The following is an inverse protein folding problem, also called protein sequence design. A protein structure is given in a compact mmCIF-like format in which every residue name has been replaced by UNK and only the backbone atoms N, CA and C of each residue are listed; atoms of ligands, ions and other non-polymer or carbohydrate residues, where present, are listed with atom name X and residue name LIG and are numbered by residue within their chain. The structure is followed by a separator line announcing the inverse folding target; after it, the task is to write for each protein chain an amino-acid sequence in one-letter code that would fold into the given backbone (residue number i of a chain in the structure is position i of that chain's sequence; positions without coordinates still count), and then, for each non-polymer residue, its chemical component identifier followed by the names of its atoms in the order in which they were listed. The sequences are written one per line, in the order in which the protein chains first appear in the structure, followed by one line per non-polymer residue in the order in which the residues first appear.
data_IF_726713082347
#
_entry.id   IF_726713082347
#
_cell.length_a   1.000
_cell.length_b   1.000
_cell.length_c   1.000
_cell.angle_alpha   90.00
_cell.angle_beta   90.00
_cell.angle_gamma   90.00
#
_symmetry.space_group_name_H-M   'P 1'
#
loop_
_entity.id
_entity.type
_entity.pdbx_description
1 polymer ?
#
# COMPACT_ATOMS: atom_id res chain seq x y z
N UNK A 1 -24.34 16.97 -1.73
CA UNK A 1 -23.46 16.33 -2.13
C UNK A 1 -23.81 14.69 -1.51
N UNK A 2 -22.86 13.85 -2.36
CA UNK A 2 -23.24 12.94 -1.70
C UNK A 2 -22.06 12.02 -1.61
N UNK A 3 -21.86 11.95 0.22
CA UNK A 3 -19.88 11.63 0.51
C UNK A 3 -19.94 10.03 -0.03
N UNK A 4 -18.35 10.08 -0.64
CA UNK A 4 -17.88 8.69 -0.99
C UNK A 4 -17.73 7.72 0.11
N UNK A 5 -18.33 6.71 -0.05
CA UNK A 5 -18.10 5.63 1.07
C UNK A 5 -17.07 4.52 0.63
N UNK A 6 -16.18 4.53 1.55
CA UNK A 6 -15.00 2.92 1.04
C UNK A 6 -15.96 1.82 0.93
N UNK A 7 -16.10 1.70 -0.12
CA UNK A 7 -16.22 0.40 -0.32
C UNK A 7 -14.76 -0.47 -0.38
N UNK A 8 -14.46 -1.51 -0.05
CA UNK A 8 -13.69 -2.71 -0.15
C UNK A 8 -14.37 -3.16 -1.23
N UNK A 9 -13.25 -4.39 -1.98
CA UNK A 9 -13.46 -5.03 -3.20
C UNK A 9 -12.12 -6.00 -3.69
N UNK A 10 -12.30 -6.61 -4.28
CA UNK A 10 -10.86 -7.16 -5.42
C UNK A 10 -11.01 -6.76 -6.55
N UNK A 11 -9.81 -6.53 -7.14
CA UNK A 11 -9.88 -6.22 -8.79
C UNK A 11 -8.27 -6.62 -8.73
N UNK A 12 -8.37 -7.51 -10.21
CA UNK A 12 -7.55 -8.35 -10.61
C UNK A 12 -7.34 -7.95 -12.25
N UNK A 13 -5.90 -6.99 -12.51
CA UNK A 13 -5.55 -7.07 -13.74
C UNK A 13 -4.65 -7.41 -14.32
N UNK A 14 -4.75 -8.93 -15.26
CA UNK A 14 -3.28 -9.75 -16.26
C UNK A 14 -2.83 -8.82 -17.11
N UNK A 15 -2.11 -8.15 -17.02
CA UNK A 15 -1.01 -7.97 -18.37
C UNK A 15 0.45 -8.50 -18.07
N UNK A 16 0.91 -8.23 -19.11
CA UNK A 16 2.39 -8.35 -19.92
C UNK A 16 3.38 -7.57 -18.68
N UNK A 17 3.63 -7.65 -17.86
CA UNK A 17 3.93 -6.66 -16.96
C UNK A 17 5.30 -6.83 -16.45
N UNK A 18 6.47 -6.58 -16.40
CA UNK A 18 8.15 -7.08 -15.82
C UNK A 18 7.73 -7.19 -14.54
N UNK A 19 7.04 -6.36 -13.41
CA UNK A 19 6.37 -6.58 -12.32
C UNK A 19 5.50 -6.74 -11.95
N UNK A 20 5.24 -7.49 -10.49
CA UNK A 20 3.53 -7.93 -10.47
C UNK A 20 3.59 -6.53 -9.50
N UNK A 21 2.26 -5.82 -9.10
CA UNK A 21 2.00 -5.25 -8.19
C UNK A 21 0.60 -5.55 -7.75
N UNK A 22 0.55 -5.38 -6.27
CA UNK A 22 0.08 -5.78 -4.95
C UNK A 22 -1.01 -4.40 -4.59
N UNK A 23 -1.81 -3.86 -4.69
CA UNK A 23 -1.90 -3.00 -3.44
C UNK A 23 -2.90 -3.35 -2.71
N UNK A 24 -3.13 -2.73 -2.00
CA UNK A 24 -4.08 -3.05 -0.29
C UNK A 24 -4.75 -1.84 -0.23
N UNK A 25 -5.82 -1.62 -0.16
CA UNK A 25 -6.41 -0.55 0.09
C UNK A 25 -7.56 -0.67 1.00
N UNK A 26 -7.27 0.37 2.17
CA UNK A 26 -8.29 0.46 3.20
C UNK A 26 -9.08 1.84 3.49
N UNK A 27 -9.91 1.88 4.11
CA UNK A 27 -10.73 3.19 4.41
C UNK A 27 -9.75 3.94 4.98
N UNK A 28 -9.39 5.53 4.75
CA UNK A 28 -8.87 6.13 5.49
C UNK A 28 -9.51 7.46 6.07
N UNK A 29 -8.99 8.74 6.35
CA UNK A 29 -10.25 9.66 6.94
C UNK A 29 -10.36 11.06 5.92
N UNK A 30 -11.17 11.48 6.00
CA UNK A 30 -11.30 12.99 5.20
C UNK A 30 -10.20 14.06 5.57
N UNK A 31 -9.87 15.14 4.62
CA UNK A 31 -8.91 16.08 5.02
C UNK A 31 -9.83 17.21 6.43
N UNK A 32 -10.74 16.86 6.61
CA UNK A 32 -11.57 17.45 8.11
C UNK A 32 -11.06 16.87 8.93
N UNK A 33 -10.93 15.66 8.93
CA UNK A 33 -11.12 15.00 10.19
C UNK A 33 -9.86 15.18 11.28
N UNK A 34 -10.00 15.43 12.58
CA UNK A 34 -8.75 15.64 13.57
C UNK A 34 -7.73 14.60 12.99
N UNK A 35 -7.91 13.51 12.85
CA UNK A 35 -6.91 12.41 12.31
C UNK A 35 -6.19 12.63 11.51
N UNK A 36 -6.57 13.36 10.27
CA UNK A 36 -5.86 13.59 9.15
C UNK A 36 -4.55 13.41 9.17
N UNK A 37 -3.60 13.88 10.84
CA UNK A 37 -2.38 14.33 10.48
C UNK A 37 -1.47 12.87 11.06
N UNK A 38 -2.80 12.32 11.95
CA UNK A 38 -2.28 11.08 12.57
C UNK A 38 -2.16 10.07 11.63
N UNK A 39 -3.07 10.05 10.58
CA UNK A 39 -3.54 8.72 9.63
C UNK A 39 -1.94 8.82 8.72
N UNK A 40 -1.64 10.15 8.25
CA UNK A 40 -0.37 10.58 7.74
C UNK A 40 0.72 10.10 8.31
N UNK A 41 1.04 11.08 9.84
CA UNK A 41 2.31 10.07 10.66
C UNK A 41 2.24 8.44 10.22
N UNK A 42 1.31 7.95 10.78
CA UNK A 42 1.05 6.62 10.59
C UNK A 42 2.00 5.45 9.29
N UNK A 43 1.16 6.27 8.35
CA UNK A 43 1.62 6.04 6.79
C UNK A 43 2.93 6.01 6.74
N UNK A 44 3.42 7.00 6.95
CA UNK A 44 4.95 6.96 6.74
C UNK A 44 5.56 6.14 7.66
N UNK A 45 5.27 6.14 9.06
CA UNK A 45 5.78 5.26 10.11
C UNK A 45 5.56 3.44 9.52
N UNK A 46 4.19 2.91 9.06
CA UNK A 46 4.30 1.92 8.35
C UNK A 46 5.39 1.98 7.34
N UNK A 47 5.00 2.87 6.62
CA UNK A 47 5.76 2.56 5.08
C UNK A 47 7.35 2.42 5.53
N UNK A 48 7.81 3.39 6.86
CA UNK A 48 9.47 3.05 6.76
C UNK A 48 9.34 1.50 7.77
N UNK A 49 8.68 1.65 8.62
CA UNK A 49 9.14 0.05 9.65
C UNK A 49 8.82 -1.05 8.91
N UNK A 50 7.83 -1.22 7.78
CA UNK A 50 7.77 -2.40 7.04
C UNK A 50 8.76 -2.02 5.97
N UNK A 51 9.17 -1.15 5.50
CA UNK A 51 10.54 -1.10 4.66
C UNK A 51 12.11 -2.09 5.64
N UNK A 52 12.44 -1.26 6.37
CA UNK A 52 12.76 -2.36 7.67
C UNK A 52 12.71 -3.78 7.89
N UNK A 53 11.55 -4.00 8.15
CA UNK A 53 10.93 -5.42 8.09
C UNK A 53 11.30 -6.36 6.86
N UNK A 54 11.44 -5.76 5.78
CA UNK A 54 11.43 -6.32 4.82
C UNK A 54 12.71 -6.39 3.95
N UNK A 55 13.39 -5.52 4.79
CA UNK A 55 14.75 -5.59 3.96
C UNK A 55 15.98 -7.09 4.63
N UNK A 56 15.21 -7.41 6.03
CA UNK A 56 15.41 -8.37 7.02
C UNK A 56 14.44 -9.75 6.79
N UNK A 57 13.70 -9.47 5.52
CA UNK A 57 12.86 -10.74 5.42
C UNK A 57 13.54 -10.72 3.25
N UNK A 58 14.31 -9.89 2.98
CA UNK A 58 14.75 -10.08 1.54
C UNK A 58 15.51 -10.75 1.42
N UNK A 59 17.09 -9.80 2.33
CA UNK A 59 18.09 -11.20 2.82
C UNK A 59 17.61 -12.32 2.87
N UNK A 60 17.01 -12.61 3.76
CA UNK A 60 16.34 -14.02 4.05
C UNK A 60 15.76 -15.20 2.97
N UNK A 61 14.95 -14.49 2.20
CA UNK A 61 13.92 -15.19 1.45
C UNK A 61 13.80 -14.56 -0.40
N UNK A 62 14.41 -13.71 -0.46
CA UNK A 62 14.15 -13.29 -2.21
C UNK A 62 12.37 -12.71 -2.77
N UNK A 63 11.69 -12.46 -1.49
CA UNK A 63 10.26 -12.53 -1.66
C UNK A 63 9.21 -11.27 -2.50
N UNK A 64 10.36 -10.26 -2.18
CA UNK A 64 9.54 -8.66 -2.08
C UNK A 64 11.04 -7.86 -2.91
N UNK A 65 10.33 -6.68 -3.60
CA UNK A 65 11.50 -5.70 -4.11
C UNK A 65 11.19 -4.06 -3.62
N UNK A 66 10.06 -4.14 -3.47
CA UNK A 66 9.57 -3.11 -2.73
C UNK A 66 8.10 -2.63 -1.79
N UNK A 67 7.99 -1.95 -1.02
CA UNK A 67 6.80 -1.77 -0.44
C UNK A 67 6.74 -0.81 -0.02
N UNK A 68 5.58 0.22 -0.11
CA UNK A 68 5.07 1.84 0.40
C UNK A 68 4.31 1.68 0.68
N UNK A 69 3.63 2.91 1.21
CA UNK A 69 2.32 3.03 2.26
C UNK A 69 2.32 4.42 2.20
N UNK A 70 0.84 4.76 1.70
CA UNK A 70 0.61 6.59 1.16
C UNK A 70 -1.29 6.51 1.39
N UNK A 71 -1.36 7.39 2.05
CA UNK A 71 -2.58 8.03 2.89
C UNK A 71 -3.42 9.10 2.03
N UNK A 72 -3.81 8.79 0.72
CA UNK A 72 -4.65 10.05 -0.32
C UNK A 72 -5.80 10.24 0.45
N UNK A 73 -6.25 11.40 0.94
CA UNK A 73 -7.43 11.93 1.80
C UNK A 73 -7.83 12.70 1.15
N UNK A 74 -9.39 12.86 0.70
CA UNK A 74 -9.89 14.10 0.07
C UNK A 74 -10.90 14.32 0.85
N UNK A 75 -11.70 15.40 0.28
CA UNK A 75 -12.73 16.33 0.99
C UNK A 75 -13.77 15.58 1.77
N UNK A 76 -14.13 14.72 0.84
CA UNK A 76 -15.44 14.02 1.84
C UNK A 76 -14.70 12.55 2.90
N UNK A 77 -13.85 11.98 1.88
CA UNK A 77 -13.51 10.31 2.53
C UNK A 77 -11.73 10.65 2.04
N UNK A 78 -11.31 9.50 2.73
CA UNK A 78 -9.52 9.26 1.94
C UNK A 78 -9.36 7.82 1.98
N UNK A 79 -8.46 7.28 1.75
CA UNK A 79 -8.09 5.71 1.73
C UNK A 79 -6.76 5.45 2.45
N UNK A 80 -6.24 4.71 2.98
CA UNK A 80 -4.94 4.31 2.72
C UNK A 80 -4.85 2.78 2.42
N UNK A 81 -3.19 3.17 1.74
CA UNK A 81 -2.85 2.29 0.63
C UNK A 81 -1.62 1.82 1.41
N UNK A 82 -1.45 0.35 0.62
CA UNK A 82 -0.20 -0.30 0.83
C UNK A 82 -0.15 -0.83 -0.32
N UNK A 83 1.09 -0.36 -1.18
CA UNK A 83 1.44 -1.10 -2.90
C UNK A 83 2.84 -1.87 -2.30
N UNK A 84 2.84 -3.20 -2.85
CA UNK A 84 3.81 -3.81 -3.55
C UNK A 84 4.13 -3.94 -4.24
N UNK A 85 5.41 -3.97 -4.98
CA UNK A 85 5.80 -4.66 -5.98
C UNK A 85 7.02 -5.45 -6.30
N UNK A 86 6.99 -6.11 -7.15
CA UNK A 86 8.45 -7.68 -7.25
C UNK A 86 8.18 -8.02 -8.96
N UNK A 87 9.69 -8.24 -9.55
CA UNK A 87 10.22 -8.92 -10.61
C UNK A 87 9.32 -10.08 -10.78
N UNK A 88 8.93 -10.00 -11.90
CA UNK A 88 8.45 -11.59 -12.51
C UNK A 88 9.22 -12.53 -12.09
N UNK A 89 10.86 -12.35 -12.26
CA UNK A 89 11.77 -13.08 -12.49
C UNK A 89 12.77 -13.75 -11.04
N UNK A 90 11.83 -12.94 -9.76
CA UNK A 90 12.22 -13.36 -8.31
C UNK A 90 11.62 -15.32 -7.92
N UNK A 91 10.70 -15.21 -8.73
CA UNK A 91 10.03 -16.62 -8.37
C UNK A 91 10.70 -17.71 -9.17
N UNK A 92 12.22 -17.70 -9.40
CA UNK A 92 12.59 -18.94 -10.29
C UNK A 92 13.95 -19.70 -10.22
N UNK A 93 13.81 -19.28 -8.37
CA UNK A 93 15.39 -19.50 -7.70
C UNK A 93 14.80 -20.53 -6.77
N UNK A 94 13.76 -21.17 -6.43
CA UNK A 94 13.41 -21.97 -5.26
C UNK A 94 12.52 -23.69 -6.29
#
# INVERSE_FOLDING_TARGET
MKKGVYQGGDASLSKPLEQKHIVFGFEGVPITDPRFYTIQCYANLLGAAWRRAFFKVREKRGLVYGISAFAPSYRDTGLFCVHKHQPKFSQRYY
#
